data_IF_954754521614
#
_entry.id   IF_954754521614
#
_cell.length_a   1.000
_cell.length_b   1.000
_cell.length_c   1.000
_cell.angle_alpha   90.00
_cell.angle_beta   90.00
_cell.angle_gamma   90.00
#
_symmetry.space_group_name_H-M   'P 1'
#
loop_
_entity.id
_entity.type
_entity.pdbx_description
1 polymer ?
#
# COMPACT_ATOMS: atom_id res chain seq x y z
N UNK A 1 -0.11 -31.07 19.78
CA UNK A 1 -0.84 -30.54 18.96
C UNK A 1 -0.67 -29.03 19.33
N UNK A 2 -0.18 -28.04 18.30
CA UNK A 2 -0.55 -26.81 18.29
C UNK A 2 -1.76 -26.19 18.50
N UNK A 3 -1.87 -25.68 20.01
CA UNK A 3 -3.36 -25.26 20.07
C UNK A 3 -4.44 -24.29 19.27
N UNK A 4 -3.05 -23.28 18.90
CA UNK A 4 -3.57 -22.84 17.60
C UNK A 4 -4.54 -23.45 16.67
N UNK A 5 -3.43 -24.07 15.93
CA UNK A 5 -3.98 -25.09 14.91
C UNK A 5 -5.76 -26.18 15.46
N UNK A 6 -5.31 -26.12 16.98
CA UNK A 6 -6.91 -26.89 17.30
C UNK A 6 -7.65 -25.98 17.00
N UNK A 7 -7.92 -25.17 17.96
CA UNK A 7 -8.64 -23.82 17.69
C UNK A 7 -9.59 -23.52 16.46
N UNK A 8 -8.17 -22.80 15.24
CA UNK A 8 -8.59 -23.30 14.02
C UNK A 8 -9.51 -24.08 13.12
N UNK A 9 -9.17 -25.50 14.12
CA UNK A 9 -9.98 -26.60 13.68
C UNK A 9 -10.91 -26.80 14.18
N UNK A 10 -11.44 -26.26 15.38
CA UNK A 10 -12.55 -25.95 16.21
C UNK A 10 -13.49 -25.08 15.29
N UNK A 11 -13.15 -23.97 15.45
CA UNK A 11 -13.53 -22.95 14.41
C UNK A 11 -14.26 -23.08 12.80
N UNK A 12 -13.39 -23.78 12.11
CA UNK A 12 -13.45 -24.66 11.01
C UNK A 12 -13.07 -26.03 10.43
N UNK A 13 -13.89 -26.90 10.71
CA UNK A 13 -13.81 -28.62 10.82
C UNK A 13 -12.98 -28.92 9.01
N UNK A 14 -13.66 -28.13 8.50
CA UNK A 14 -13.38 -28.30 7.01
C UNK A 14 -12.38 -28.38 6.57
N UNK A 15 -11.09 -28.47 6.25
CA UNK A 15 -9.85 -28.33 4.93
C UNK A 15 -10.76 -27.88 3.35
N UNK A 16 -10.30 -25.85 3.00
CA UNK A 16 -10.91 -26.07 1.70
C UNK A 16 -10.27 -27.34 1.02
N UNK A 17 -11.62 -27.45 -0.45
CA UNK A 17 -11.13 -28.43 -1.07
C UNK A 17 -9.85 -27.91 -1.82
N UNK A 18 -9.01 -29.24 -2.40
CA UNK A 18 -7.61 -28.57 -3.01
C UNK A 18 -7.90 -27.99 -4.36
N UNK A 19 -8.79 -28.25 -5.15
CA UNK A 19 -9.08 -27.42 -6.09
C UNK A 19 -9.42 -25.91 -5.61
N UNK A 20 -10.05 -25.74 -4.63
CA UNK A 20 -10.10 -24.12 -4.10
C UNK A 20 -8.91 -23.73 -4.10
N UNK A 21 -7.83 -24.19 -2.81
CA UNK A 21 -7.03 -23.92 -2.50
C UNK A 21 -5.88 -23.55 -3.45
N UNK A 22 -5.56 -24.52 -4.74
CA UNK A 22 -5.10 -24.03 -5.76
C UNK A 22 -5.31 -22.94 -6.79
N UNK A 23 -6.60 -22.88 -6.84
CA UNK A 23 -7.17 -21.44 -7.19
C UNK A 23 -6.77 -20.18 -6.76
N UNK A 24 -7.41 -19.95 -5.35
CA UNK A 24 -7.20 -18.95 -4.44
C UNK A 24 -5.38 -19.06 -4.54
N UNK A 25 -4.48 -20.15 -4.20
CA UNK A 25 -3.40 -20.14 -4.37
C UNK A 25 -2.56 -19.24 -5.37
N UNK A 26 -3.01 -20.05 -7.07
CA UNK A 26 -2.39 -19.23 -8.27
C UNK A 26 -3.01 -17.87 -8.33
N UNK A 27 -4.28 -17.48 -7.89
CA UNK A 27 -4.41 -15.79 -8.45
C UNK A 27 -3.85 -14.61 -7.47
N UNK A 28 -3.45 -15.54 -6.02
CA UNK A 28 -2.61 -14.94 -4.78
C UNK A 28 -1.02 -14.86 -4.96
N UNK A 29 -0.46 -15.92 -5.86
CA UNK A 29 0.45 -16.04 -6.39
C UNK A 29 0.84 -15.05 -7.69
N UNK A 30 0.04 -14.83 -8.48
CA UNK A 30 0.20 -13.53 -9.58
C UNK A 30 0.09 -12.37 -9.41
N UNK A 31 -0.77 -11.55 -8.12
CA UNK A 31 -0.97 -10.56 -7.30
C UNK A 31 0.30 -10.24 -7.07
N UNK A 32 0.84 -11.23 -6.08
CA UNK A 32 1.97 -10.90 -5.46
C UNK A 32 3.37 -10.55 -6.00
N UNK A 33 3.13 -11.53 -7.10
CA UNK A 33 4.66 -11.37 -7.86
C UNK A 33 4.58 -10.01 -8.94
N UNK A 34 3.56 -10.09 -9.22
CA UNK A 34 3.30 -8.56 -10.25
C UNK A 34 3.63 -7.39 -9.30
N UNK A 35 2.76 -7.77 -8.08
CA UNK A 35 3.16 -6.51 -6.85
C UNK A 35 4.28 -6.18 -6.53
N UNK A 36 5.58 -7.41 -6.34
CA UNK A 36 6.56 -7.69 -5.96
C UNK A 36 7.45 -6.63 -6.99
N UNK A 37 7.16 -7.23 -8.33
CA UNK A 37 8.24 -6.44 -9.61
C UNK A 37 7.48 -4.95 -9.60
N UNK A 38 6.28 -4.55 -9.67
CA UNK A 38 6.02 -3.52 -9.32
C UNK A 38 6.61 -2.19 -8.33
N UNK A 39 7.07 -2.84 -7.45
CA UNK A 39 7.16 -2.30 -6.15
C UNK A 39 8.94 -1.76 -6.44
N UNK A 40 9.47 -3.29 -6.92
CA UNK A 40 11.19 -3.07 -6.73
C UNK A 40 11.35 -2.01 -8.20
N UNK A 41 10.46 -2.21 -9.23
CA UNK A 41 10.46 -1.50 -10.06
C UNK A 41 10.76 0.49 -9.88
N UNK A 42 9.62 1.01 -9.01
CA UNK A 42 9.45 2.00 -8.24
C UNK A 42 10.52 2.40 -7.93
N UNK A 43 11.12 1.03 -6.70
CA UNK A 43 12.07 1.36 -5.63
C UNK A 43 13.37 1.76 -6.48
N UNK A 44 13.88 0.79 -7.79
CA UNK A 44 15.12 1.17 -8.71
C UNK A 44 14.58 2.95 -9.41
N UNK A 45 13.37 3.07 -9.87
CA UNK A 45 13.65 4.64 -10.29
C UNK A 45 13.42 5.62 -9.64
N UNK A 46 13.20 5.34 -8.27
CA UNK A 46 12.93 6.11 -6.89
C UNK A 46 14.70 6.20 -6.47
N UNK A 47 15.45 5.32 -6.47
CA UNK A 47 16.77 5.56 -6.33
C UNK A 47 17.96 5.82 -7.14
N UNK A 48 17.50 5.74 -8.36
CA UNK A 48 18.43 5.84 -9.65
C UNK A 48 17.59 6.83 -10.71
N UNK A 49 16.79 7.68 -10.21
CA UNK A 49 16.39 9.10 -10.84
C UNK A 49 15.74 10.19 -10.46
N UNK A 50 15.90 11.41 -11.01
CA UNK A 50 15.77 12.65 -10.26
C UNK A 50 14.33 12.88 -10.46
N UNK A 51 13.49 11.57 -11.69
CA UNK A 51 12.54 12.08 -11.93
C UNK A 51 10.87 12.76 -10.99
N UNK A 52 11.11 11.48 -9.52
CA UNK A 52 9.74 12.35 -8.62
C UNK A 52 10.22 13.49 -8.07
N UNK A 53 9.38 14.38 -7.62
CA UNK A 53 9.28 15.58 -6.84
C UNK A 53 10.03 15.09 -5.67
N UNK A 54 10.70 15.99 -5.17
CA UNK A 54 11.49 15.66 -3.83
C UNK A 54 10.52 16.18 -2.71
N UNK A 55 9.61 16.56 -2.71
CA UNK A 55 8.71 16.58 -1.50
C UNK A 55 7.56 15.10 -1.77
N UNK A 56 7.27 14.35 -2.33
CA UNK A 56 6.06 13.33 -2.69
C UNK A 56 7.39 12.21 -2.33
N UNK A 57 8.69 11.92 -2.73
CA UNK A 57 9.64 10.63 -3.05
C UNK A 57 9.65 10.23 -1.55
N UNK A 58 9.30 11.27 0.37
CA UNK A 58 9.86 10.17 0.87
C UNK A 58 8.85 8.97 1.12
N UNK A 59 7.10 9.44 1.02
CA UNK A 59 5.98 8.72 1.26
C UNK A 59 6.17 7.77 0.11
N UNK A 60 6.53 8.04 -1.02
CA UNK A 60 6.27 7.14 -2.35
C UNK A 60 7.72 6.04 -1.81
N UNK A 61 8.59 6.34 -1.15
CA UNK A 61 9.43 5.50 -0.69
C UNK A 61 8.89 4.67 0.46
N UNK A 62 8.77 4.91 1.29
CA UNK A 62 7.84 4.37 2.52
C UNK A 62 7.00 3.74 2.40
N UNK A 63 6.00 3.95 0.69
CA UNK A 63 4.95 3.40 1.19
C UNK A 63 5.46 2.20 0.04
N UNK A 64 6.29 1.44 -0.72
CA UNK A 64 7.15 0.98 -1.25
C UNK A 64 7.71 0.00 -0.65
N UNK A 65 8.11 0.62 0.48
CA UNK A 65 8.93 -0.37 1.69
C UNK A 65 7.83 -1.12 2.46
N UNK A 66 6.96 -0.40 2.47
CA UNK A 66 5.88 -1.03 3.54
C UNK A 66 5.08 -2.24 2.84
N UNK A 67 4.57 -1.98 1.17
CA UNK A 67 4.29 -2.90 0.48
C UNK A 67 5.87 -3.91 0.15
N UNK A 68 6.33 -3.66 -0.13
CA UNK A 68 7.65 -5.15 0.26
C UNK A 68 7.72 -6.09 1.53
N UNK A 69 7.80 -5.02 2.48
CA UNK A 69 7.42 -5.73 4.07
C UNK A 69 5.92 -6.80 4.12
N UNK A 70 4.92 -6.07 3.42
CA UNK A 70 3.49 -6.53 3.80
C UNK A 70 3.68 -8.14 2.52
N UNK A 71 4.48 -8.19 1.61
CA UNK A 71 4.61 -8.93 0.38
C UNK A 71 5.23 -9.96 1.16
N UNK A 72 6.76 -9.81 1.48
CA UNK A 72 7.46 -10.82 2.05
C UNK A 72 6.66 -12.05 3.00
N UNK A 73 5.14 -11.72 3.81
CA UNK A 73 4.52 -12.53 4.50
C UNK A 73 3.72 -13.53 3.75
N UNK A 74 3.64 -12.38 2.48
CA UNK A 74 2.76 -13.64 1.48
C UNK A 74 3.52 -14.76 0.43
N UNK A 75 5.10 -14.42 0.33
CA UNK A 75 5.94 -15.36 0.24
C UNK A 75 6.58 -16.59 0.65
N UNK A 76 6.59 -15.94 2.39
CA UNK A 76 7.04 -17.08 3.84
C UNK A 76 5.74 -17.66 4.10
N UNK A 77 5.14 -17.35 4.30
CA UNK A 77 3.57 -18.39 4.68
C UNK A 77 2.76 -18.49 4.11
N UNK A 78 1.90 -17.49 3.60
CA UNK A 78 0.74 -17.57 2.68
C UNK A 78 0.77 -18.32 1.88
N UNK A 79 1.45 -18.33 0.83
CA UNK A 79 1.59 -19.01 -0.28
C UNK A 79 1.86 -20.21 -0.23
N UNK A 80 3.02 -20.52 0.35
CA UNK A 80 3.54 -22.08 0.66
C UNK A 80 2.01 -22.49 1.59
N UNK A 81 1.44 -22.11 2.62
CA UNK A 81 -0.06 -22.21 2.79
C UNK A 81 -0.85 -22.52 2.28
N UNK A 82 -1.50 -22.20 1.20
CA UNK A 82 -2.44 -21.74 -0.20
C UNK A 82 -1.74 -23.17 -0.85
N UNK A 83 -0.91 -22.99 -1.86
CA UNK A 83 -0.27 -23.51 -2.63
C UNK A 83 -0.15 -25.02 -2.30
N UNK A 84 1.35 -25.38 -1.34
CA UNK A 84 1.38 -26.62 -1.11
C UNK A 84 0.91 -27.22 0.45
N UNK A 85 -0.07 -26.34 0.91
CA UNK A 85 -0.66 -27.03 2.01
C UNK A 85 0.08 -27.27 2.92
N UNK A 86 0.86 -26.57 3.52
CA UNK A 86 1.50 -26.33 4.92
C UNK A 86 1.54 -25.62 5.85
N UNK A 87 1.53 -26.51 6.79
CA UNK A 87 0.50 -25.89 8.20
C UNK A 87 1.92 -25.32 8.99
N UNK A 88 1.81 -24.27 8.73
CA UNK A 88 2.82 -23.48 10.01
C UNK A 88 2.17 -23.81 11.48
N UNK A 89 3.49 -24.34 12.55
CA UNK A 89 2.98 -23.95 13.84
C UNK A 89 3.69 -22.84 14.54
N UNK A 90 3.29 -22.78 15.60
CA UNK A 90 3.82 -21.70 16.67
C UNK A 90 4.93 -21.88 17.29
N UNK A 91 5.72 -21.19 17.29
CA UNK A 91 6.13 -19.84 16.34
C UNK A 91 6.13 -19.13 15.68
N UNK A 92 6.62 -19.90 14.21
CA UNK A 92 7.49 -19.66 13.01
C UNK A 92 5.82 -19.19 12.50
N UNK A 93 4.29 -19.11 12.27
CA UNK A 93 3.26 -18.88 11.91
C UNK A 93 3.21 -17.21 12.59
N UNK A 94 3.37 -17.21 13.63
CA UNK A 94 3.37 -15.87 14.42
C UNK A 94 4.73 -15.15 13.39
N UNK A 95 5.95 -15.41 13.76
CA UNK A 95 7.16 -14.78 13.45
C UNK A 95 7.06 -14.45 12.01
N UNK A 96 6.79 -15.03 10.91
CA UNK A 96 6.42 -15.00 9.50
C UNK A 96 5.66 -14.47 8.76
N UNK A 97 4.30 -13.92 9.95
CA UNK A 97 3.22 -13.05 9.75
C UNK A 97 3.43 -11.58 10.41
N UNK A 98 4.07 -11.74 11.19
CA UNK A 98 4.55 -10.07 11.75
C UNK A 98 4.34 -9.02 10.45
N UNK A 99 5.47 -9.09 9.37
CA UNK A 99 5.47 -8.54 8.66
C UNK A 99 4.63 -7.92 7.57
N UNK A 100 3.07 -8.74 7.88
CA UNK A 100 2.38 -8.53 6.94
C UNK A 100 1.39 -7.14 8.48
N UNK A 101 1.62 -7.73 9.48
CA UNK A 101 0.78 -6.55 9.99
C UNK A 101 2.01 -4.94 10.15
N UNK A 102 3.16 -5.35 10.05
CA UNK A 102 4.17 -4.33 10.10
C UNK A 102 3.71 -3.28 8.41
N UNK A 103 3.79 -4.00 7.48
CA UNK A 103 3.90 -3.61 6.53
C UNK A 103 2.56 -2.71 6.49
N UNK A 104 1.09 -3.58 6.74
CA UNK A 104 -0.07 -2.84 6.75
C UNK A 104 -0.58 -1.63 7.42
N UNK A 105 0.11 -1.46 8.62
CA UNK A 105 -0.21 -0.15 9.20
C UNK A 105 0.99 0.45 8.87
N UNK A 106 2.29 0.06 8.20
CA UNK A 106 3.31 1.57 7.87
C UNK A 106 2.31 1.86 6.51
N UNK A 107 1.67 1.05 5.63
CA UNK A 107 0.84 1.61 4.19
C UNK A 107 -0.14 2.40 5.00
N UNK A 108 -1.02 2.50 5.93
CA UNK A 108 -2.09 2.99 6.66
C UNK A 108 -1.29 4.78 7.42
N UNK A 109 -0.58 4.55 7.99
CA UNK A 109 0.16 5.78 8.25
C UNK A 109 1.33 6.54 7.74
N UNK A 110 1.54 6.28 6.49
CA UNK A 110 2.48 6.93 5.75
C UNK A 110 1.23 7.49 4.61
N UNK A 111 0.26 6.70 4.08
CA UNK A 111 -0.96 7.65 3.64
C UNK A 111 -1.49 8.37 4.35
N UNK A 112 -1.92 8.64 5.72
CA UNK A 112 -2.13 9.49 6.39
C UNK A 112 -1.45 10.74 6.67
N UNK A 113 -0.10 10.34 6.90
CA UNK A 113 0.63 11.55 6.30
C UNK A 113 1.06 12.52 5.76
N UNK A 114 0.95 11.58 4.57
CA UNK A 114 0.48 12.07 3.18
C UNK A 114 -0.62 12.62 2.81
N UNK A 115 -1.54 12.33 3.48
CA UNK A 115 -2.68 13.37 2.98
C UNK A 115 -2.73 14.56 4.06
N UNK A 116 -2.08 14.50 5.49
CA UNK A 116 -1.74 15.62 6.28
C UNK A 116 -0.76 16.76 5.41
N UNK A 117 0.17 16.39 5.05
CA UNK A 117 1.28 16.85 4.50
C UNK A 117 0.62 17.82 3.20
N UNK A 118 -0.27 16.87 2.35
CA UNK A 118 -0.93 17.64 0.90
C UNK A 118 -2.31 18.82 1.86
N UNK A 119 -2.45 18.38 3.11
CA UNK A 119 -3.43 19.24 3.37
C UNK A 119 -3.01 20.73 3.99
N UNK A 120 -1.75 20.57 4.47
CA UNK A 120 -0.99 21.67 5.26
C UNK A 120 -0.54 22.70 4.00
N UNK A 121 -0.32 21.94 2.87
CA UNK A 121 0.37 22.60 1.50
C UNK A 121 -1.27 23.72 1.10
N UNK A 122 -2.03 23.31 0.86
CA UNK A 122 -3.33 23.55 0.14
C UNK A 122 -4.36 24.64 1.23
N UNK A 123 -3.64 24.68 2.28
CA UNK A 123 -4.88 25.01 3.64
C UNK A 123 -4.03 26.29 4.67
N UNK A 124 -3.02 25.72 4.38
CA UNK A 124 -1.48 27.01 5.17
C UNK A 124 -0.11 26.77 4.43
N UNK A 125 -0.10 27.72 3.20
CA UNK A 125 0.96 27.74 2.48
C UNK A 125 2.05 29.00 3.32
N UNK A 126 1.64 29.62 4.68
CA UNK A 126 2.15 30.75 5.31
C UNK A 126 2.94 29.47 6.32
N UNK A 127 2.58 28.54 6.61
CA UNK A 127 3.61 27.49 7.24
C UNK A 127 4.16 26.91 6.83
N UNK A 128 4.39 26.35 5.65
CA UNK A 128 5.69 26.02 4.87
C UNK A 128 6.81 26.57 4.93
N UNK A 129 6.67 27.96 5.18
CA UNK A 129 7.86 28.70 5.04
C UNK A 129 8.72 28.04 6.42
N UNK A 130 7.55 27.80 7.32
CA UNK A 130 8.24 27.24 8.80
C UNK A 130 8.97 26.28 9.22
N UNK A 131 7.85 25.07 8.46
CA UNK A 131 8.56 23.90 8.52
C UNK A 131 9.66 23.58 7.45
N UNK A 132 10.42 23.73 8.03
CA UNK A 132 11.99 23.58 7.32
C UNK A 132 11.86 22.66 6.18
N UNK A 133 12.33 22.24 5.04
CA UNK A 133 11.95 20.79 3.62
C UNK A 133 12.93 19.70 4.90
N UNK A 134 13.80 19.88 5.53
CA UNK A 134 14.89 18.95 5.98
C UNK A 134 13.85 18.05 7.52
N UNK A 135 12.77 18.79 7.71
CA UNK A 135 12.49 18.25 9.30
C UNK A 135 11.09 17.29 8.83
N UNK A 136 10.60 18.42 7.57
CA UNK A 136 9.30 17.50 6.65
C UNK A 136 9.63 15.96 6.49
N UNK A 137 11.21 15.72 5.87
CA UNK A 137 11.23 14.30 5.55
C UNK A 137 11.05 13.84 7.22
N UNK A 138 11.87 14.10 7.92
CA UNK A 138 12.17 13.31 9.66
C UNK A 138 10.78 12.92 9.78
N UNK A 139 9.81 13.98 10.27
CA UNK A 139 8.30 14.03 10.93
C UNK A 139 7.64 13.01 9.99
N UNK A 140 7.29 13.53 8.69
CA UNK A 140 6.65 12.43 7.66
C UNK A 140 6.72 11.06 7.44
N UNK A 141 8.15 10.65 7.30
CA UNK A 141 9.09 9.73 6.63
C UNK A 141 8.77 8.48 8.21
N UNK A 142 9.91 8.91 9.22
CA UNK A 142 10.13 8.69 10.63
C UNK A 142 8.84 7.70 11.34
N UNK A 143 7.67 9.06 11.39
CA UNK A 143 6.91 9.21 12.80
C UNK A 143 5.62 7.39 12.30
N UNK A 144 5.24 7.49 10.47
CA UNK A 144 4.71 6.04 10.33
C UNK A 144 5.16 4.78 10.53
N UNK A 145 6.48 4.95 10.54
CA UNK A 145 7.45 3.54 10.58
C UNK A 145 7.32 3.48 12.41
N UNK A 146 7.92 4.86 13.08
CA UNK A 146 7.62 4.39 14.49
C UNK A 146 6.66 3.93 15.37
N UNK A 147 5.36 4.66 15.11
CA UNK A 147 3.88 4.31 15.63
C UNK A 147 4.04 2.85 14.64
N UNK A 148 3.81 2.38 13.45
CA UNK A 148 3.79 0.78 13.13
C UNK A 148 4.59 -0.27 13.91
N UNK A 149 5.54 0.20 14.04
CA UNK A 149 6.98 -0.58 14.48
C UNK A 149 6.17 -0.63 16.36
N UNK A 150 5.73 0.34 17.15
CA UNK A 150 5.27 0.85 18.33
C UNK A 150 4.23 -0.16 18.33
N UNK A 151 3.26 -0.02 17.77
CA UNK A 151 2.10 -0.93 18.05
C UNK A 151 2.09 -2.33 17.22
N UNK A 152 2.81 -2.48 16.29
CA UNK A 152 3.54 -4.18 16.04
C UNK A 152 3.55 -4.69 17.25
N UNK A 153 5.22 -4.31 17.69
CA UNK A 153 5.35 -4.41 19.27
C UNK A 153 4.85 -4.92 20.23
N UNK A 154 3.84 -4.04 20.37
CA UNK A 154 2.52 -4.10 21.62
C UNK A 154 2.10 -4.90 21.70
N UNK A 155 1.12 -5.24 20.25
CA UNK A 155 0.22 -6.15 19.91
C UNK A 155 0.63 -7.41 20.04
N UNK A 156 2.29 -7.40 20.01
CA UNK A 156 2.75 -9.02 19.97
C UNK A 156 3.56 -9.00 21.52
N UNK A 157 3.59 -8.21 22.23
CA UNK A 157 3.50 -8.62 23.60
C UNK A 157 2.57 -8.54 24.56
N UNK A 158 1.32 -8.37 24.10
CA UNK A 158 0.04 -8.25 25.02
C UNK A 158 -0.84 -9.64 24.58
N UNK A 159 0.14 -10.61 23.48
CA UNK A 159 -1.14 -11.97 22.96
C UNK A 159 -1.80 -11.90 21.40
N UNK A 160 -1.79 -11.02 21.30
CA UNK A 160 -2.12 -10.26 20.05
C UNK A 160 -1.61 -10.28 18.21
N UNK A 161 -1.24 -12.02 18.08
CA UNK A 161 -0.73 -12.68 17.49
C UNK A 161 -1.40 -12.68 15.91
N UNK A 162 -0.96 -12.02 14.63
CA UNK A 162 -1.63 -12.64 13.20
C UNK A 162 -1.07 -13.63 12.97
N UNK A 163 -1.67 -14.41 12.41
CA UNK A 163 -1.36 -16.13 11.65
C UNK A 163 -2.45 -15.81 10.33
N UNK A 164 -1.17 -17.34 9.80
CA UNK A 164 -2.04 -17.82 8.46
C UNK A 164 -2.88 -18.95 8.77
N UNK A 165 -3.85 -18.86 8.54
CA UNK A 165 -5.20 -19.94 9.17
C UNK A 165 -4.98 -20.70 7.81
N UNK A 166 -5.07 -21.83 7.85
CA UNK A 166 -4.86 -22.81 6.69
C UNK A 166 -6.15 -23.43 6.12
N UNK A 167 -7.49 -22.90 7.45
CA UNK A 167 -8.95 -23.66 6.74
C UNK A 167 -9.35 -22.23 6.09
N UNK A 168 -8.99 -21.41 6.21
CA UNK A 168 -9.56 -20.00 5.40
C UNK A 168 -8.60 -19.87 4.20
N UNK A 169 -7.35 -20.33 4.44
CA UNK A 169 -6.02 -19.59 3.48
C UNK A 169 -6.04 -17.96 3.51
N UNK A 170 -6.20 -17.55 4.56
CA UNK A 170 -5.62 -16.06 5.09
C UNK A 170 -4.80 -15.80 5.94
N UNK A 171 -4.74 -14.38 6.06
CA UNK A 171 -4.30 -13.94 7.88
C UNK A 171 -5.65 -13.62 8.66
N UNK A 172 -5.25 -14.04 9.52
CA UNK A 172 -6.72 -14.00 10.41
C UNK A 172 -5.46 -13.28 12.36
N UNK A 173 -6.52 -12.58 13.08
CA UNK A 173 -6.29 -12.49 14.44
C UNK A 173 -6.60 -13.69 15.25
N UNK A 174 -7.76 -14.55 14.93
CA UNK A 174 -8.58 -15.28 15.87
C UNK A 174 -7.78 -16.64 16.57
N UNK A 175 -7.88 -17.37 17.63
CA UNK A 175 -6.88 -17.70 18.20
C UNK A 175 -5.96 -17.04 18.43
N UNK A 176 -5.95 -15.93 18.94
CA UNK A 176 -5.29 -15.28 19.93
C UNK A 176 -6.07 -14.21 20.99
N UNK A 177 -5.31 -13.89 21.97
CA UNK A 177 -5.53 -13.00 23.02
C UNK A 177 -5.37 -11.66 22.31
N UNK A 178 -6.48 -10.74 22.13
CA UNK A 178 -6.68 -9.47 21.19
C UNK A 178 -7.16 -8.54 22.19
N UNK A 179 -8.26 -9.12 22.96
CA UNK A 179 -8.54 -7.81 24.21
C UNK A 179 -9.01 -6.69 23.69
N UNK A 180 -8.97 -5.36 23.67
CA UNK A 180 -9.43 -3.99 23.50
C UNK A 180 -8.69 -4.13 20.91
N UNK A 181 -7.84 -4.71 20.95
CA UNK A 181 -7.46 -4.83 20.05
C UNK A 181 -8.62 -5.29 19.02
N UNK A 182 -9.13 -6.17 19.23
CA UNK A 182 -10.42 -6.91 18.50
C UNK A 182 -11.55 -5.98 18.12
N UNK A 183 -11.48 -4.49 18.87
CA UNK A 183 -12.37 -3.60 18.68
C UNK A 183 -11.36 -2.32 17.93
N UNK A 184 -10.51 -1.71 18.55
CA UNK A 184 -9.46 -1.09 18.34
C UNK A 184 -8.79 -0.95 16.41
N UNK A 185 -8.34 -2.09 16.17
CA UNK A 185 -8.00 -2.33 15.06
C UNK A 185 -8.79 -1.91 13.42
N UNK A 186 -10.61 -2.38 13.82
CA UNK A 186 -11.31 -1.78 12.37
C UNK A 186 -11.39 -0.48 13.14
N UNK A 187 -11.57 -0.02 13.92
CA UNK A 187 -12.18 1.21 14.46
C UNK A 187 -10.47 2.56 13.70
N UNK A 188 -9.56 2.01 13.89
CA UNK A 188 -8.59 2.04 13.56
C UNK A 188 -8.22 2.37 11.79
N UNK A 189 -8.38 1.54 11.05
CA UNK A 189 -8.38 0.83 10.10
C UNK A 189 -9.77 1.95 9.44
N UNK A 190 -10.66 1.81 9.62
CA UNK A 190 -11.73 2.90 9.20
C UNK A 190 -11.68 4.14 9.48
N UNK A 191 -11.31 4.41 10.65
CA UNK A 191 -10.71 6.14 11.18
C UNK A 191 -10.04 6.81 10.00
N UNK A 192 -8.74 6.48 9.84
CA UNK A 192 -7.46 6.84 9.27
C UNK A 192 -8.09 6.47 7.62
N UNK A 193 -8.38 6.18 7.47
CA UNK A 193 -9.14 5.77 5.82
C UNK A 193 -9.98 6.99 5.55
N UNK A 194 -11.10 6.66 6.22
CA UNK A 194 -12.24 7.66 6.80
C UNK A 194 -11.56 8.96 6.37
N UNK A 195 -10.58 9.60 6.97
CA UNK A 195 -10.06 10.79 7.31
C UNK A 195 -9.23 11.08 5.96
N UNK A 196 -8.75 10.36 5.76
CA UNK A 196 -7.64 10.79 4.83
C UNK A 196 -8.97 10.71 3.14
N UNK A 197 -10.11 9.89 3.22
CA UNK A 197 -10.91 10.36 2.17
C UNK A 197 -11.80 12.16 2.06
N UNK A 198 -11.73 11.94 3.66
CA UNK A 198 -12.67 13.65 3.89
C UNK A 198 -11.09 14.92 3.53
N UNK A 199 -10.28 14.77 4.08
CA UNK A 199 -8.89 15.47 3.72
C UNK A 199 -9.09 15.37 2.17
N UNK A 200 -9.12 14.40 1.35
CA UNK A 200 -8.73 14.91 -0.23
C UNK A 200 -10.18 15.82 -0.62
N UNK A 201 -11.40 15.18 -0.13
CA UNK A 201 -12.55 15.88 -0.50
C UNK A 201 -12.46 17.20 -0.01
N UNK A 202 -11.50 17.83 0.97
CA UNK A 202 -11.75 19.19 1.42
C UNK A 202 -10.82 19.69 0.41
N UNK A 203 -9.61 19.04 0.09
CA UNK A 203 -8.83 19.51 -0.88
C UNK A 203 -9.35 19.83 -2.03
N UNK A 204 -9.85 18.66 -2.75
CA UNK A 204 -10.45 19.35 -3.83
C UNK A 204 -11.61 20.08 -3.93
N UNK A 205 -12.49 20.53 -2.74
CA UNK A 205 -13.10 21.36 -2.50
C UNK A 205 -12.86 22.76 -2.55
N UNK A 206 -10.88 22.85 -2.27
CA UNK A 206 -10.43 23.98 -2.06
C UNK A 206 -9.95 24.09 -3.40
N UNK A 207 -9.39 23.46 -4.04
CA UNK A 207 -8.95 23.69 -5.79
C UNK A 207 -10.20 24.20 -6.30
N UNK A 208 -11.32 23.59 -6.32
CA UNK A 208 -12.59 24.31 -7.20
C UNK A 208 -12.82 25.39 -6.42
N UNK A 209 -12.68 26.18 -5.59
CA UNK A 209 -12.94 27.29 -5.41
C UNK A 209 -12.42 27.91 -5.95
N UNK A 210 -10.88 27.68 -5.36
CA UNK A 210 -9.68 28.47 -6.25
C UNK A 210 -9.54 28.87 -7.61
N UNK A 211 -10.00 27.88 -8.02
CA UNK A 211 -10.13 27.93 -9.95
C UNK A 211 -11.09 28.79 -10.16
N UNK A 212 -12.80 28.66 -9.73
CA UNK A 212 -13.70 29.87 -9.38
C UNK A 212 -13.59 30.79 -9.88
N UNK A 213 -12.73 31.04 -8.26
CA UNK A 213 -11.96 33.01 -8.31
C UNK A 213 -11.73 33.64 -9.18
N UNK A 214 -10.24 32.92 -9.81
CA UNK A 214 -9.61 32.94 -10.99
C UNK A 214 -10.16 33.58 -12.22
N UNK A 215 -11.47 32.48 -12.24
CA UNK A 215 -12.31 32.90 -13.59
C UNK A 215 -13.34 33.66 -13.40
N UNK A 216 -13.52 34.53 -12.51
CA UNK A 216 -14.74 35.65 -11.97
C UNK A 216 -13.65 37.13 -11.64
N UNK A 217 -12.13 36.73 -12.18
CA UNK A 217 -11.65 38.31 -12.32
C UNK A 217 -11.64 38.80 -10.76
N UNK A 218 -11.86 38.33 -9.80
CA UNK A 218 -11.43 38.99 -8.30
C UNK A 218 -9.95 39.20 -8.58
N UNK A 219 -9.66 40.35 -8.34
CA UNK A 219 -8.32 41.11 -8.77
C UNK A 219 -7.39 40.85 -7.29
N UNK A 220 -7.44 39.74 -6.44
CA UNK A 220 -6.09 39.46 -5.73
C UNK A 220 -5.59 38.24 -6.29
N UNK A 221 -4.28 38.61 -7.08
CA UNK A 221 -3.04 37.91 -7.70
C UNK A 221 -3.21 36.73 -6.23
N UNK A 222 -3.67 35.14 -6.54
CA UNK A 222 -3.91 34.06 -6.42
C UNK A 222 -3.04 33.38 -7.89
N UNK A 223 -1.97 32.79 -7.59
CA UNK A 223 -1.77 32.08 -8.71
C UNK A 223 -2.84 30.64 -8.81
N UNK A 224 -2.97 30.56 -10.28
CA UNK A 224 -3.78 29.46 -10.86
C UNK A 224 -3.05 28.06 -10.12
N UNK A 225 -3.80 27.30 -9.49
CA UNK A 225 -3.54 26.29 -9.16
C UNK A 225 -3.05 25.31 -10.60
N UNK A 226 -1.71 24.56 -10.38
CA UNK A 226 -0.78 23.85 -11.51
C UNK A 226 -1.86 22.67 -11.81
N UNK A 227 -2.27 22.36 -12.90
CA UNK A 227 -2.37 20.73 -13.21
C UNK A 227 -2.12 19.68 -12.94
N UNK A 228 -0.86 19.92 -12.40
CA UNK A 228 0.10 19.31 -12.10
C UNK A 228 -0.58 18.60 -10.74
N UNK A 229 -0.80 19.86 -9.35
CA UNK A 229 -1.33 19.61 -8.43
C UNK A 229 -2.57 19.14 -7.93
N UNK A 230 -3.67 19.30 -9.03
CA UNK A 230 -5.26 18.34 -9.30
C UNK A 230 -3.98 16.85 -9.93
N UNK A 231 -3.92 16.83 -10.32
CA UNK A 231 -3.52 15.39 -11.00
C UNK A 231 -2.81 14.51 -9.67
N UNK A 232 -1.93 15.24 -9.07
CA UNK A 232 -1.30 14.27 -7.85
C UNK A 232 -2.21 14.29 -6.73
N UNK A 233 -3.60 15.20 -6.31
CA UNK A 233 -4.51 14.89 -5.33
C UNK A 233 -5.59 13.80 -5.71
N UNK A 234 -5.83 13.76 -7.23
CA UNK A 234 -6.24 12.42 -7.54
C UNK A 234 -5.83 10.83 -7.69
N UNK A 235 -4.31 11.21 -7.82
CA UNK A 235 -3.53 9.93 -7.98
C UNK A 235 -3.81 9.45 -6.04
N UNK A 236 -3.33 10.21 -5.28
CA UNK A 236 -3.75 9.99 -3.77
C UNK A 236 -5.07 9.47 -3.46
N UNK A 237 -6.17 10.45 -3.91
CA UNK A 237 -7.26 9.49 -3.98
C UNK A 237 -7.49 8.50 -3.81
N UNK A 238 -7.35 8.19 -5.36
CA UNK A 238 -7.00 6.82 -5.68
C UNK A 238 -6.75 5.91 -4.62
N UNK A 239 -4.91 6.25 -4.29
CA UNK A 239 -4.52 5.01 -3.59
C UNK A 239 -5.34 5.00 -2.39
N UNK A 240 -6.01 6.30 -1.76
CA UNK A 240 -6.28 6.03 -0.63
C UNK A 240 -8.28 5.31 -0.62
N UNK A 241 -9.10 5.67 -1.57
CA UNK A 241 -9.67 4.70 -1.90
C UNK A 241 -9.71 3.24 -1.72
N UNK A 242 -8.76 2.61 -2.55
CA UNK A 242 -8.34 1.80 -2.64
C UNK A 242 -8.02 0.70 -1.38
N UNK A 243 -7.22 1.23 -0.60
CA UNK A 243 -6.65 1.25 0.50
C UNK A 243 -8.43 1.24 2.20
N UNK A 244 -8.93 2.12 1.85
CA UNK A 244 -10.30 1.99 2.12
C UNK A 244 -10.90 0.87 1.91
N UNK A 245 -11.06 0.50 0.70
CA UNK A 245 -11.95 -0.96 0.19
C UNK A 245 -10.75 -2.28 0.84
N UNK A 246 -9.80 -2.12 0.82
CA UNK A 246 -8.91 -3.57 1.45
C UNK A 246 -9.17 -3.16 2.94
N UNK A 247 -8.95 -2.13 3.86
CA UNK A 247 -9.44 -2.25 5.32
C UNK A 247 -10.87 -2.56 5.30
N UNK A 248 -11.85 -2.02 4.71
CA UNK A 248 -12.86 -2.07 4.93
C UNK A 248 -13.11 -3.82 4.56
N UNK A 249 -12.70 -4.05 3.86
CA UNK A 249 -12.86 -5.53 3.62
C UNK A 249 -12.82 -6.74 4.73
N UNK A 250 -11.69 -6.05 4.86
CA UNK A 250 -10.80 -7.26 5.80
C UNK A 250 -11.52 -6.65 7.03
N UNK A 251 -12.41 -5.91 7.68
CA UNK A 251 -12.58 -5.86 9.34
C UNK A 251 -14.34 -6.47 9.06
N UNK A 252 -14.94 -6.04 8.26
CA UNK A 252 -16.67 -5.84 7.79
C UNK A 252 -17.40 -7.04 6.94
N UNK A 253 -16.25 -7.50 5.99
CA UNK A 253 -16.92 -8.35 5.04
C UNK A 253 -17.06 -9.74 5.35
N UNK A 254 -16.18 -10.34 6.41
CA UNK A 254 -16.33 -11.90 6.64
C UNK A 254 -17.94 -11.40 7.75
N UNK A 255 -17.84 -10.50 9.00
CA UNK A 255 -19.12 -10.30 9.88
C UNK A 255 -20.42 -10.12 8.63
N UNK A 256 -20.15 -9.15 7.54
CA UNK A 256 -21.31 -8.53 6.86
C UNK A 256 -22.08 -10.28 5.96
N UNK A 257 -20.72 -10.74 5.69
CA UNK A 257 -20.99 -12.23 4.68
C UNK A 257 -22.04 -13.90 5.34
N UNK A 258 -22.05 -13.08 6.73
CA UNK A 258 -22.40 -14.29 7.74
C UNK A 258 -20.57 -15.63 7.88
N UNK A 259 -19.83 -15.06 7.96
CA UNK A 259 -18.25 -15.36 7.68
C UNK A 259 -18.40 -16.39 6.65
N UNK A 260 -18.92 -16.20 5.39
CA UNK A 260 -18.77 -17.41 4.57
C UNK A 260 -17.27 -17.25 4.04
N UNK A 261 -16.76 -18.45 3.34
CA UNK A 261 -15.30 -19.14 3.05
C UNK A 261 -14.80 -17.51 1.51
N UNK A 262 -15.90 -16.88 0.97
CA UNK A 262 -15.30 -16.02 -0.29
C UNK A 262 -14.94 -15.10 0.47
N UNK A 263 -15.72 -14.26 1.81
CA UNK A 263 -15.47 -13.07 1.99
C UNK A 263 -13.64 -13.22 2.76
N UNK A 264 -13.41 -14.10 3.01
CA UNK A 264 -11.85 -14.50 3.96
C UNK A 264 -11.05 -14.09 2.57
N UNK A 265 -11.55 -14.84 1.43
CA UNK A 265 -10.66 -14.86 -0.17
C UNK A 265 -10.69 -13.65 -0.48
N UNK A 266 -11.70 -12.71 -0.67
CA UNK A 266 -11.44 -11.79 -1.37
C UNK A 266 -11.21 -10.62 -0.34
N UNK A 267 -11.27 -10.89 1.30
CA UNK A 267 -10.50 -9.78 1.95
C UNK A 267 -8.95 -9.75 1.76
N UNK A 268 -8.43 -11.21 1.14
CA UNK A 268 -6.90 -11.55 1.39
C UNK A 268 -6.44 -10.79 -0.03
N UNK A 269 -7.15 -11.03 -1.19
CA UNK A 269 -7.39 -10.62 -2.16
C UNK A 269 -7.37 -9.14 -2.45
N UNK A 270 -8.38 -8.38 -1.83
CA UNK A 270 -8.16 -6.93 -2.12
C UNK A 270 -6.72 -6.14 -0.88
N UNK A 271 -6.70 -6.73 0.32
CA UNK A 271 -5.64 -5.99 0.94
C UNK A 271 -4.18 -6.71 0.19
N UNK A 272 -4.11 -7.32 -0.61
CA UNK A 272 -2.47 -7.65 -1.39
C UNK A 272 -2.54 -7.05 -2.73
N UNK A 273 -3.77 -6.85 -3.39
CA UNK A 273 -4.32 -5.88 -4.63
C UNK A 273 -4.00 -4.03 -4.14
N UNK A 274 -3.97 -4.21 -2.86
CA UNK A 274 -3.90 -2.74 -2.24
C UNK A 274 -2.23 -2.19 -2.57
N UNK A 275 -1.27 -3.14 -2.11
CA UNK A 275 -0.25 -3.03 -2.39
C UNK A 275 0.76 -2.68 -3.93
N UNK A 276 -0.38 -3.32 -4.82
CA UNK A 276 -0.14 -3.37 -5.64
C UNK A 276 -0.54 -1.53 -6.70
N UNK A 277 -2.00 -1.09 -5.95
CA UNK A 277 -2.66 0.27 -6.68
C UNK A 277 -1.38 1.54 -6.65
N UNK A 278 -0.26 1.39 -5.67
CA UNK A 278 0.73 2.44 -5.29
C UNK A 278 1.75 2.38 -6.77
N UNK A 279 2.20 1.57 -7.28
CA UNK A 279 3.01 1.65 -8.30
C UNK A 279 2.33 1.78 -9.32
N UNK A 280 0.57 1.38 -9.55
CA UNK A 280 -0.39 1.75 -10.61
C UNK A 280 -0.91 2.84 -10.95
N UNK A 281 -0.81 3.21 -9.27
CA UNK A 281 -1.29 5.15 -10.12
C UNK A 281 -0.45 6.03 -10.07
N UNK A 282 1.15 5.27 -9.70
CA UNK A 282 2.06 6.26 -10.01
C UNK A 282 2.65 5.93 -11.57
N UNK A 283 2.33 5.00 -11.60
CA UNK A 283 3.08 4.57 -13.50
C UNK A 283 1.71 5.11 -13.92
N UNK A 284 0.77 5.26 -14.41
CA UNK A 284 -0.35 5.36 -14.59
C UNK A 284 -0.56 7.46 -14.70
N UNK A 285 -0.10 7.76 -13.79
CA UNK A 285 0.02 9.61 -13.68
C UNK A 285 1.02 9.97 -13.84
N UNK A 286 2.12 9.38 -14.32
CA UNK A 286 3.70 10.16 -14.44
C UNK A 286 4.67 9.93 -15.49
N UNK A 287 4.14 10.98 -16.68
CA UNK A 287 4.48 10.48 -17.62
C UNK A 287 6.23 10.13 -17.93
N UNK A 288 7.00 11.10 -17.21
CA UNK A 288 8.26 10.34 -17.46
C UNK A 288 8.53 8.66 -16.98
N UNK A 289 8.33 8.42 -16.06
CA UNK A 289 7.88 7.10 -15.09
C UNK A 289 7.40 5.77 -16.35
N UNK A 290 6.29 6.32 -17.20
CA UNK A 290 5.98 5.78 -18.46
C UNK A 290 6.77 5.95 -19.36
N UNK A 291 7.21 6.46 -20.00
CA UNK A 291 8.41 6.84 -21.02
C UNK A 291 9.67 5.89 -20.34
N UNK A 292 9.64 5.67 -19.05
CA UNK A 292 11.39 4.79 -18.94
C UNK A 292 10.67 3.62 -19.00
N UNK A 293 9.65 3.09 -18.04
CA UNK A 293 9.06 1.64 -18.07
C UNK A 293 8.98 1.37 -19.81
N UNK A 294 8.91 2.08 -20.97
CA UNK A 294 8.39 1.02 -22.45
C UNK A 294 9.93 1.76 -22.91
N UNK A 295 10.96 2.63 -22.24
CA UNK A 295 12.01 2.83 -22.64
C UNK A 295 12.66 0.59 -22.20
N UNK A 296 12.68 0.57 -20.87
CA UNK A 296 13.23 -0.43 -20.55
C UNK A 296 12.91 -1.56 -20.92
N UNK A 297 11.22 -1.69 -21.68
CA UNK A 297 10.63 -3.00 -21.85
C UNK A 297 10.97 -2.85 -23.73
N UNK A 298 11.35 -1.61 -24.31
CA UNK A 298 12.06 -1.87 -25.70
C UNK A 298 13.40 -2.05 -25.64
N UNK A 299 14.64 -1.56 -24.74
CA UNK A 299 16.17 -2.37 -24.51
C UNK A 299 15.75 -3.30 -24.31
N UNK A 300 14.91 -3.99 -23.00
CA UNK A 300 15.23 -5.77 -22.85
C UNK A 300 14.49 -6.35 -23.76
N UNK A 301 13.66 -6.12 -25.33
CA UNK A 301 13.30 -6.62 -26.00
C UNK A 301 14.30 -6.65 -27.41
N UNK A 302 15.10 -5.51 -27.11
CA UNK A 302 16.14 -5.27 -28.66
C UNK A 302 17.55 -6.41 -27.83
N UNK A 303 17.51 -6.21 -26.49
CA UNK A 303 18.89 -6.77 -26.15
C UNK A 303 18.47 -8.82 -26.51
N UNK A 304 17.60 -9.08 -26.37
CA UNK A 304 17.51 -10.62 -26.95
C UNK A 304 17.48 -10.47 -28.55
N UNK A 305 17.59 -9.48 -29.23
CA UNK A 305 17.66 -10.14 -30.61
C UNK A 305 19.01 -9.03 -30.99
N UNK A 306 19.88 -8.37 -30.26
CA UNK A 306 21.31 -7.92 -30.64
C UNK A 306 22.36 -7.80 -29.33
N UNK A 307 23.55 -8.51 -29.49
CA UNK A 307 23.98 -8.07 -28.72
C UNK A 307 24.59 -6.77 -28.97
N UNK A 308 25.03 -6.27 -28.12
CA UNK A 308 26.06 -5.03 -28.13
C UNK A 308 25.93 -3.56 -28.79
N UNK A 309 25.20 -2.74 -28.02
CA UNK A 309 24.89 -1.37 -27.93
C UNK A 309 23.04 -0.66 -27.46
N UNK A 310 23.55 -0.78 -26.40
CA UNK A 310 22.02 -0.35 -25.70
C UNK A 310 22.48 0.69 -24.48
N UNK A 311 23.74 1.65 -24.20
CA UNK A 311 23.79 2.45 -23.44
C UNK A 311 23.72 3.67 -23.63
N UNK A 312 24.03 4.81 -25.10
CA UNK A 312 23.80 5.23 -25.42
C UNK A 312 22.58 6.01 -25.91
N UNK A 313 21.52 4.89 -25.99
CA UNK A 313 20.08 5.20 -26.70
C UNK A 313 19.15 5.46 -25.59
N UNK A 314 19.53 4.99 -24.70
CA UNK A 314 19.20 4.97 -23.36
C UNK A 314 18.64 6.49 -22.64
N UNK A 315 20.30 7.33 -22.46
CA UNK A 315 20.23 8.80 -22.30
C UNK A 315 19.28 9.40 -23.31
N UNK A 316 19.79 9.11 -24.47
CA UNK A 316 18.76 9.99 -25.73
C UNK A 316 17.19 9.75 -25.83
N UNK A 317 16.59 8.63 -25.35
CA UNK A 317 15.39 8.50 -25.11
C UNK A 317 14.80 9.24 -23.42
N UNK A 318 15.32 9.15 -22.44
CA UNK A 318 15.10 9.75 -21.21
C UNK A 318 15.00 11.16 -21.50
N UNK A 319 16.33 11.71 -22.05
CA UNK A 319 16.13 13.31 -22.84
C UNK A 319 14.94 13.72 -23.67
N UNK A 320 14.49 13.00 -24.76
CA UNK A 320 13.13 13.38 -25.93
C UNK A 320 12.12 13.22 -24.57
N UNK A 321 11.85 12.66 -23.76
CA UNK A 321 10.62 12.68 -22.78
C UNK A 321 10.01 13.86 -21.58
N UNK A 322 12.08 14.86 -21.78
CA UNK A 322 11.40 15.88 -20.94
C UNK A 322 10.90 17.35 -22.07
N UNK A 323 9.58 17.16 -22.44
CA UNK A 323 8.84 18.74 -22.67
C UNK A 323 7.10 18.26 -22.27
#
# INVERSE_FOLDING_TARGET
MDAALQCFKALHSDLPSRSTANLFGVAMLIITAVSIILNVFIAVIICGTALIDKSIRPHIASLVAASLIFLSSNCLVLLPTQLAGVMMVDPYNIILSVPNTLGYLLIMFTTSTMAFDRFLIFFSPKSEVMLRTAMRWYIFTALPCFLALLLTIHMNMVGCYKRVNPYRLGFTYSCSDCGSYTTTLPVLAFTFSGVNFVVYLAIFIKIMHMNKRVNYGAGLAIPPVKKRDVKLVVQFSLICAAQFIGSSSFYFLPPLSGNSEFSFYLTTIFSSMNTMTNPCVIIAFNRNVRCLLWALFTTIGVRQVGGTIATSKFQQMVSGCSW
#
